data_IF_751573809213
#
_entry.id   IF_751573809213
#
_cell.length_a   1.000
_cell.length_b   1.000
_cell.length_c   1.000
_cell.angle_alpha   90.00
_cell.angle_beta   90.00
_cell.angle_gamma   90.00
#
_symmetry.space_group_name_H-M   'P 1'
#
loop_
_entity.id
_entity.type
_entity.pdbx_description
1 polymer ?
#
# COMPACT_ATOMS: atom_id res chain seq x y z
N UNK A 1 -35.51 -15.43 21.24
CA UNK A 1 -36.03 -14.97 19.61
C UNK A 1 -34.96 -14.78 18.81
N UNK A 2 -34.79 -15.37 17.86
CA UNK A 2 -33.11 -15.74 17.07
C UNK A 2 -33.50 -14.10 16.24
N UNK A 3 -31.99 -13.08 16.19
CA UNK A 3 -32.08 -11.73 15.79
C UNK A 3 -32.35 -11.93 14.10
N UNK A 4 -32.22 -10.95 13.13
CA UNK A 4 -32.94 -11.11 12.45
C UNK A 4 -31.08 -11.24 11.32
N UNK A 5 -30.31 -10.73 11.86
CA UNK A 5 -28.72 -10.97 11.43
C UNK A 5 -28.32 -12.76 11.60
N UNK A 6 -28.74 -13.43 12.46
CA UNK A 6 -28.82 -15.01 12.80
C UNK A 6 -29.78 -15.33 11.52
N UNK A 7 -31.32 -15.36 11.58
CA UNK A 7 -32.42 -15.91 10.01
C UNK A 7 -31.31 -15.66 8.96
N UNK A 8 -30.21 -14.25 8.70
CA UNK A 8 -29.87 -14.41 7.48
C UNK A 8 -28.67 -14.36 6.83
N UNK A 9 -27.97 -15.34 8.16
CA UNK A 9 -26.54 -15.57 7.84
C UNK A 9 -25.49 -14.53 8.16
N UNK A 10 -26.04 -13.48 8.04
CA UNK A 10 -25.08 -12.12 7.98
C UNK A 10 -24.14 -11.66 9.52
N UNK A 11 -24.59 -12.36 10.31
CA UNK A 11 -23.70 -11.76 11.43
C UNK A 11 -22.34 -11.71 11.25
N UNK A 12 -21.79 -10.51 11.34
CA UNK A 12 -20.30 -10.67 11.23
C UNK A 12 -19.25 -11.42 12.08
N UNK A 13 -19.94 -11.65 13.34
CA UNK A 13 -18.84 -12.88 14.43
C UNK A 13 -19.11 -14.07 14.28
N UNK A 14 -20.26 -14.41 13.34
CA UNK A 14 -20.22 -16.06 12.70
C UNK A 14 -19.38 -16.02 11.28
N UNK A 15 -18.74 -14.63 10.95
CA UNK A 15 -17.80 -15.22 9.68
C UNK A 15 -16.82 -15.63 10.43
N UNK A 16 -16.68 -16.53 9.98
CA UNK A 16 -14.74 -17.28 9.84
C UNK A 16 -14.02 -16.58 8.96
N UNK A 17 -13.52 -15.43 9.89
CA UNK A 17 -12.43 -14.55 8.98
C UNK A 17 -11.02 -15.20 8.32
N UNK A 18 -11.14 -16.17 8.79
CA UNK A 18 -9.51 -17.03 8.30
C UNK A 18 -9.57 -17.53 7.10
N UNK A 19 -11.13 -17.24 5.95
CA UNK A 19 -10.85 -17.15 4.73
C UNK A 19 -11.36 -15.64 3.99
N UNK A 20 -10.80 -14.80 4.60
CA UNK A 20 -10.60 -13.74 3.74
C UNK A 20 -9.52 -13.30 2.74
N UNK A 21 -10.18 -14.28 1.68
CA UNK A 21 -8.78 -13.91 0.61
C UNK A 21 -8.09 -12.43 0.45
N UNK A 22 -9.12 -11.48 0.96
CA UNK A 22 -8.61 -10.32 0.43
C UNK A 22 -7.18 -9.58 1.71
N UNK A 23 -7.67 -10.31 2.81
CA UNK A 23 -6.51 -9.90 3.78
C UNK A 23 -5.47 -10.65 3.50
N UNK A 24 -5.50 -12.29 2.86
CA UNK A 24 -4.61 -12.68 2.61
C UNK A 24 -3.22 -12.16 1.90
N UNK A 25 -4.43 -11.69 0.34
CA UNK A 25 -3.44 -10.93 -0.82
C UNK A 25 -3.24 -9.72 -0.78
N UNK A 26 -3.59 -8.62 0.92
CA UNK A 26 -3.11 -7.75 1.34
C UNK A 26 -1.43 -8.09 2.08
N UNK A 27 -1.54 -9.53 2.60
CA UNK A 27 -0.27 -9.61 3.37
C UNK A 27 0.81 -9.92 2.55
N UNK A 28 0.32 -10.75 1.53
CA UNK A 28 1.18 -11.25 0.72
C UNK A 28 1.72 -9.75 0.00
N UNK A 29 0.97 -8.51 -0.45
CA UNK A 29 1.71 -7.11 -0.99
C UNK A 29 2.35 -6.79 0.34
N UNK A 30 2.11 -6.80 1.58
CA UNK A 30 3.19 -6.02 3.04
C UNK A 30 4.52 -6.81 2.61
N UNK A 31 4.29 -8.01 2.53
CA UNK A 31 5.61 -9.54 2.31
C UNK A 31 6.47 -8.73 1.16
N UNK A 32 5.57 -8.49 0.03
CA UNK A 32 6.23 -8.21 -1.01
C UNK A 32 7.10 -6.52 -1.29
N UNK A 33 6.29 -5.55 -0.51
CA UNK A 33 6.84 -4.24 -0.15
C UNK A 33 8.08 -4.20 0.50
N UNK A 34 7.73 -4.75 1.71
CA UNK A 34 8.87 -4.75 2.63
C UNK A 34 9.74 -5.75 1.56
N UNK A 35 10.20 -6.58 0.85
CA UNK A 35 11.29 -7.42 0.13
C UNK A 35 12.28 -6.04 -0.77
N UNK A 36 10.48 -5.38 -1.03
CA UNK A 36 11.15 -4.11 -2.15
C UNK A 36 11.80 -3.06 -1.77
N UNK A 37 11.30 -2.48 -0.46
CA UNK A 37 12.00 -1.47 0.66
C UNK A 37 13.44 -2.26 0.79
N UNK A 38 13.88 -2.99 0.95
CA UNK A 38 14.94 -4.04 1.78
C UNK A 38 15.92 -4.15 0.14
N UNK A 39 15.51 -4.14 -0.80
CA UNK A 39 16.10 -3.77 -2.39
C UNK A 39 16.63 -3.14 -2.39
N UNK A 40 15.68 -1.55 -1.97
CA UNK A 40 15.41 -0.13 -2.65
C UNK A 40 16.59 0.40 -2.02
N UNK A 41 16.98 0.10 -0.37
CA UNK A 41 17.85 0.56 0.40
C UNK A 41 18.74 0.22 -0.22
N UNK A 42 19.50 -0.97 -0.62
CA UNK A 42 20.49 -1.38 -1.12
C UNK A 42 21.27 -1.01 -2.01
N UNK A 43 20.29 -0.36 -3.80
CA UNK A 43 20.49 -0.39 -4.93
C UNK A 43 20.74 1.11 -4.86
N UNK A 44 20.10 2.17 -4.11
CA UNK A 44 20.42 3.39 -3.62
C UNK A 44 21.70 3.91 -3.15
N UNK A 45 22.53 2.59 -2.37
CA UNK A 45 24.13 2.68 -2.28
C UNK A 45 24.98 2.33 -3.33
N UNK A 46 24.24 2.18 -4.32
CA UNK A 46 25.05 1.57 -5.51
C UNK A 46 25.10 2.13 -6.54
N UNK A 47 24.51 2.92 -7.31
CA UNK A 47 24.65 3.55 -8.32
C UNK A 47 23.15 4.62 -8.44
N UNK A 48 22.85 5.46 -9.22
CA UNK A 48 22.04 6.02 -9.36
C UNK A 48 21.19 5.45 -10.54
N UNK A 49 21.77 5.16 -11.47
CA UNK A 49 21.36 4.19 -12.46
C UNK A 49 20.20 3.27 -11.96
N UNK A 50 20.83 2.24 -11.10
CA UNK A 50 20.11 1.21 -10.38
C UNK A 50 18.95 1.97 -9.21
N UNK A 51 19.07 2.81 -8.85
CA UNK A 51 17.94 3.27 -8.10
C UNK A 51 16.67 3.91 -8.94
N UNK A 52 16.75 4.41 -10.60
CA UNK A 52 15.71 4.96 -11.02
C UNK A 52 15.19 3.06 -11.79
N UNK A 53 15.69 2.48 -12.11
CA UNK A 53 15.65 0.89 -12.32
C UNK A 53 14.71 0.40 -11.64
N UNK A 54 15.51 0.60 -10.18
CA UNK A 54 14.60 -0.21 -9.25
C UNK A 54 13.08 0.50 -9.14
N UNK A 55 13.06 2.09 -8.84
CA UNK A 55 11.77 2.86 -8.57
C UNK A 55 10.74 2.31 -9.57
N UNK A 56 11.16 1.96 -10.92
CA UNK A 56 10.32 2.02 -12.06
C UNK A 56 9.86 0.45 -11.66
N UNK A 57 10.26 -0.29 -11.46
CA UNK A 57 10.14 -1.61 -10.75
C UNK A 57 9.30 -2.00 -9.67
N UNK A 58 9.32 -0.87 -8.62
CA UNK A 58 7.84 -0.69 -7.72
C UNK A 58 6.78 -0.34 -8.22
N UNK A 59 6.94 0.71 -8.96
CA UNK A 59 5.79 1.51 -9.46
C UNK A 59 4.94 0.57 -10.41
N UNK A 60 5.87 0.09 -11.33
CA UNK A 60 4.64 -1.26 -12.17
C UNK A 60 4.08 -2.44 -11.17
N UNK A 61 4.82 -2.89 -9.71
CA UNK A 61 4.36 -3.82 -8.97
C UNK A 61 3.30 -3.13 -8.25
N UNK A 62 2.97 -1.47 -8.00
CA UNK A 62 2.04 -1.15 -7.08
C UNK A 62 0.54 -1.41 -7.86
N UNK A 63 1.10 -0.81 -9.45
CA UNK A 63 0.14 -0.87 -10.58
C UNK A 63 -0.38 -1.80 -11.13
N UNK A 64 0.19 -3.29 -10.92
CA UNK A 64 -0.61 -4.29 -10.91
C UNK A 64 -1.17 -5.41 -9.73
N UNK A 65 -0.71 -5.03 -8.71
CA UNK A 65 -1.05 -5.80 -7.40
C UNK A 65 -1.99 -4.50 -6.70
N UNK A 66 -2.28 -3.33 -6.64
CA UNK A 66 -3.33 -2.46 -6.12
C UNK A 66 -2.40 -2.49 -4.77
N UNK A 67 -3.88 -2.11 -3.68
CA UNK A 67 -2.93 -1.80 -2.51
C UNK A 67 -2.31 -0.48 -2.01
N UNK A 68 -2.73 0.42 -2.92
CA UNK A 68 -1.65 1.54 -2.39
C UNK A 68 -1.34 2.00 -0.97
N UNK A 69 -2.13 1.59 -0.25
CA UNK A 69 -2.22 2.08 1.01
C UNK A 69 -0.97 1.45 2.22
N UNK A 70 -1.10 -0.01 1.62
CA UNK A 70 0.17 -1.52 2.39
C UNK A 70 1.38 -0.43 1.88
N UNK A 71 1.73 -0.01 0.12
CA UNK A 71 3.00 0.34 -0.02
C UNK A 71 3.23 2.25 0.38
N UNK A 72 2.33 2.82 0.48
CA UNK A 72 2.83 4.05 1.55
C UNK A 72 3.16 3.61 2.47
N UNK A 73 2.77 2.89 3.19
CA UNK A 73 2.79 2.08 4.47
C UNK A 73 4.22 1.85 4.84
N UNK A 74 4.61 1.27 4.03
CA UNK A 74 6.09 0.60 3.75
C UNK A 74 7.10 1.20 3.21
N UNK A 75 6.68 2.67 2.47
CA UNK A 75 7.83 3.49 2.06
C UNK A 75 7.66 4.53 2.83
N UNK A 76 7.15 4.51 3.74
CA UNK A 76 6.48 5.88 4.91
C UNK A 76 7.60 6.95 5.14
N UNK A 77 9.36 6.23 5.28
CA UNK A 77 10.46 7.00 4.98
C UNK A 77 11.19 7.39 4.02
N UNK A 78 10.62 6.92 2.86
CA UNK A 78 11.11 7.38 1.70
C UNK A 78 10.49 8.18 0.96
N UNK A 79 10.52 9.42 1.02
CA UNK A 79 9.86 10.79 0.11
C UNK A 79 9.20 10.55 -1.49
N UNK A 80 10.50 9.83 -2.13
CA UNK A 80 10.59 9.83 -3.22
C UNK A 80 9.81 8.87 -4.08
N UNK A 81 10.06 8.02 -3.31
CA UNK A 81 8.79 6.86 -3.67
C UNK A 81 7.21 6.89 -3.70
N UNK A 82 7.28 7.41 -2.33
CA UNK A 82 5.85 8.54 -1.49
C UNK A 82 5.00 9.62 -3.05
N UNK A 83 5.97 9.97 -3.39
CA UNK A 83 5.28 11.10 -3.99
C UNK A 83 5.12 10.61 -5.69
N UNK A 84 5.77 9.49 -6.07
CA UNK A 84 5.47 8.96 -7.40
C UNK A 84 4.40 7.67 -7.20
N UNK A 85 4.53 7.40 -5.93
CA UNK A 85 2.80 6.34 -5.66
C UNK A 85 1.55 7.33 -5.78
N UNK A 86 1.45 8.53 -5.21
CA UNK A 86 0.81 9.62 -5.20
C UNK A 86 0.53 10.06 -6.37
N UNK A 87 1.27 10.23 -7.13
CA UNK A 87 1.03 10.36 -9.21
C UNK A 87 0.39 9.12 -10.12
N UNK A 88 1.13 8.01 -9.58
CA UNK A 88 0.65 6.82 -9.85
C UNK A 88 -0.43 7.01 -10.05
N UNK A 89 -1.50 7.03 -9.43
CA UNK A 89 -3.40 6.76 -9.15
C UNK A 89 -3.97 7.67 -9.70
N UNK A 90 -4.88 7.85 -10.79
CA UNK A 90 -5.53 8.26 -10.97
C UNK A 90 -7.09 8.92 -10.13
N UNK A 91 -7.10 9.73 -9.01
CA UNK A 91 -7.75 9.80 -8.32
C UNK A 91 -7.48 10.29 -6.90
N UNK A 92 -6.11 10.20 -6.49
CA UNK A 92 -4.91 10.67 -5.50
C UNK A 92 -4.82 12.28 -5.67
N UNK A 93 -5.70 13.17 -5.25
CA UNK A 93 -5.63 14.55 -5.42
C UNK A 93 -4.16 14.56 -4.32
N UNK A 94 -2.91 15.56 -5.11
CA UNK A 94 -1.96 15.95 -4.76
C UNK A 94 -1.59 16.80 -3.60
N UNK A 95 -2.62 17.96 -3.68
CA UNK A 95 -3.68 18.54 -2.85
C UNK A 95 -3.40 18.23 -0.95
N UNK A 96 -3.96 16.55 -1.03
CA UNK A 96 -3.72 16.46 0.42
C UNK A 96 -2.05 15.54 0.74
N UNK A 97 -1.63 15.75 0.06
CA UNK A 97 -0.04 15.14 0.22
C UNK A 97 1.15 16.74 0.71
N UNK A 98 1.81 16.33 1.29
CA UNK A 98 2.99 17.14 1.91
C UNK A 98 3.73 17.07 0.49
N UNK A 99 4.71 18.02 0.96
CA UNK A 99 5.96 17.53 -0.17
C UNK A 99 7.04 16.65 -0.05
N UNK A 100 7.09 15.99 0.91
CA UNK A 100 7.35 14.74 1.14
C UNK A 100 6.49 13.47 1.21
N UNK A 101 5.33 13.60 0.40
CA UNK A 101 4.30 12.53 -0.51
C UNK A 101 3.41 12.15 1.49
N UNK A 102 4.08 12.68 2.17
CA UNK A 102 2.97 12.08 3.53
C UNK A 102 1.36 12.89 3.74
N UNK A 103 0.64 12.02 4.18
CA UNK A 103 -0.64 12.57 4.28
C UNK A 103 -0.50 14.21 5.24
N UNK A 104 -0.91 15.43 4.94
CA UNK A 104 -1.16 16.61 4.95
C UNK A 104 -2.30 16.23 6.53
N UNK A 105 -1.81 16.44 7.83
CA UNK A 105 -2.67 16.79 8.72
C UNK A 105 -3.95 17.92 8.66
N UNK A 106 -5.16 17.22 7.82
CA UNK A 106 -6.30 18.16 7.64
C UNK A 106 -6.71 18.37 8.85
N UNK A 107 -6.47 19.33 9.35
CA UNK A 107 -7.28 20.13 10.70
C UNK A 107 -8.38 19.65 10.35
N UNK A 108 -9.08 19.69 11.71
CA UNK A 108 -10.14 19.02 12.13
C UNK A 108 -11.41 19.80 11.92
#
# INVERSE_FOLDING_TARGET
>A
MKNLYELVKLDPTLKDNRDDKRMRKKNEVYNLAKMKLDSWIKMTLISEDAEIEMKQAILDLVRSYGFISVWMYVFEDEPEILRQLVKCFPGTKEEYFDENGRVKDVIK
#
